data_IF_321651739834
#
_entry.id   IF_321651739834
#
_cell.length_a   1.000
_cell.length_b   1.000
_cell.length_c   1.000
_cell.angle_alpha   90.00
_cell.angle_beta   90.00
_cell.angle_gamma   90.00
#
_symmetry.space_group_name_H-M   'P 1'
#
loop_
_entity.id
_entity.type
_entity.pdbx_description
1 polymer ?
#
# COMPACT_ATOMS: atom_id res chain seq x y z
N UNK A 1 -18.01 36.41 -60.85
CA UNK A 1 -16.61 35.95 -60.35
C UNK A 1 -17.33 35.33 -59.11
N UNK A 2 -16.94 34.09 -58.80
CA UNK A 2 -17.27 33.12 -57.87
C UNK A 2 -15.94 33.07 -57.04
N UNK A 3 -16.05 34.08 -56.05
CA UNK A 3 -14.85 33.63 -54.90
C UNK A 3 -14.85 32.27 -54.07
N UNK A 4 -14.62 31.33 -54.24
CA UNK A 4 -14.83 30.01 -53.04
C UNK A 4 -13.81 30.40 -52.44
N UNK A 5 -14.71 30.52 -50.98
CA UNK A 5 -13.99 30.51 -49.40
C UNK A 5 -13.77 29.16 -49.16
N UNK A 6 -12.67 28.60 -48.73
CA UNK A 6 -12.57 27.45 -48.52
C UNK A 6 -12.62 27.52 -46.93
N UNK A 7 -13.58 27.00 -46.66
CA UNK A 7 -13.37 27.03 -44.68
C UNK A 7 -12.71 25.53 -44.71
N UNK A 8 -11.26 26.12 -44.22
CA UNK A 8 -10.67 24.66 -43.67
C UNK A 8 -10.95 24.31 -41.85
N UNK A 9 -11.50 23.60 -42.12
CA UNK A 9 -11.96 22.77 -40.49
C UNK A 9 -10.75 21.92 -40.00
N UNK A 10 -10.06 22.80 -39.16
CA UNK A 10 -9.03 22.39 -38.42
C UNK A 10 -9.98 21.67 -37.28
N UNK A 11 -9.76 20.28 -37.68
CA UNK A 11 -10.01 19.52 -36.56
C UNK A 11 -8.73 19.23 -35.73
N UNK A 12 -9.27 19.53 -34.11
CA UNK A 12 -8.30 19.84 -33.26
C UNK A 12 -8.77 18.33 -32.63
N UNK A 13 -7.70 17.20 -32.86
CA UNK A 13 -7.64 16.20 -32.01
C UNK A 13 -7.18 16.05 -30.53
N UNK A 14 -8.20 15.83 -29.53
CA UNK A 14 -7.53 16.27 -28.29
C UNK A 14 -6.77 14.48 -28.13
N UNK A 15 -5.71 14.61 -27.88
CA UNK A 15 -5.09 13.53 -27.55
C UNK A 15 -5.34 13.32 -25.87
N UNK A 16 -6.56 12.51 -25.67
CA UNK A 16 -6.71 12.03 -24.19
C UNK A 16 -5.33 11.02 -24.37
N UNK A 17 -3.93 11.98 -23.35
CA UNK A 17 -3.03 11.06 -23.27
C UNK A 17 -3.72 10.21 -21.68
N UNK A 18 -4.34 9.22 -21.49
CA UNK A 18 -3.97 8.50 -20.64
C UNK A 18 -3.05 7.97 -20.45
N UNK A 19 -2.12 8.84 -19.39
CA UNK A 19 -1.42 8.71 -18.41
C UNK A 19 -1.91 7.46 -17.44
N UNK A 20 -2.02 6.27 -18.03
CA UNK A 20 -1.47 5.02 -17.29
C UNK A 20 -0.42 5.36 -16.35
N UNK A 21 -0.38 5.83 -15.31
CA UNK A 21 0.98 5.96 -13.82
C UNK A 21 0.56 4.09 -14.03
N UNK A 22 1.15 3.46 -14.15
CA UNK A 22 1.74 2.43 -13.81
C UNK A 22 2.41 3.03 -12.44
N UNK A 23 1.42 2.42 -11.49
CA UNK A 23 2.07 2.74 -9.91
C UNK A 23 3.01 1.71 -9.67
N UNK A 24 4.46 2.53 -9.93
CA UNK A 24 5.87 1.80 -9.79
C UNK A 24 5.88 0.64 -8.73
N UNK A 25 5.80 -0.40 -8.82
CA UNK A 25 5.26 -1.37 -7.58
C UNK A 25 6.90 -1.37 -7.03
N UNK A 26 6.62 -1.58 -5.27
CA UNK A 26 8.99 -1.53 -4.58
C UNK A 26 9.34 -3.15 -5.19
N UNK A 27 10.27 -3.07 -5.75
CA UNK A 27 11.35 -3.34 -6.14
C UNK A 27 12.07 -4.18 -5.10
N UNK A 28 12.35 -3.70 -3.64
CA UNK A 28 12.96 -4.77 -2.95
C UNK A 28 11.96 -5.17 -1.51
N UNK A 29 12.39 -5.68 -1.07
CA UNK A 29 11.46 -5.81 0.45
C UNK A 29 11.19 -5.12 1.62
N UNK A 30 12.15 -4.36 1.44
CA UNK A 30 12.09 -3.07 2.49
C UNK A 30 11.38 -1.47 2.00
N UNK A 31 11.01 -1.63 0.63
CA UNK A 31 10.23 -0.57 0.34
C UNK A 31 8.78 -1.02 0.20
N UNK A 32 8.42 -2.59 -0.10
CA UNK A 32 7.41 -2.99 -0.02
C UNK A 32 6.98 -3.00 1.34
N UNK A 33 7.32 -3.00 2.75
CA UNK A 33 7.38 -3.28 3.90
C UNK A 33 7.31 -1.23 4.07
N UNK A 34 7.68 -0.29 3.69
CA UNK A 34 7.71 0.86 3.74
C UNK A 34 6.48 1.30 3.85
N UNK A 35 6.23 0.95 2.21
CA UNK A 35 5.11 1.40 1.47
C UNK A 35 3.41 0.63 2.53
N UNK A 36 4.00 -0.64 2.58
CA UNK A 36 2.79 -0.71 3.21
C UNK A 36 2.02 -0.15 4.79
N UNK A 37 3.21 0.16 5.29
CA UNK A 37 3.33 0.22 6.77
C UNK A 37 2.76 2.07 6.44
N UNK A 38 2.97 2.60 5.64
CA UNK A 38 2.70 4.22 5.53
C UNK A 38 1.23 3.91 5.17
N UNK A 39 1.02 3.17 3.91
CA UNK A 39 -0.37 3.16 3.84
C UNK A 39 -2.00 2.73 4.59
N UNK A 40 -1.47 1.60 5.26
CA UNK A 40 -1.89 1.13 6.43
C UNK A 40 -2.02 2.23 7.70
N UNK A 41 -0.95 3.08 7.85
CA UNK A 41 -1.17 4.22 9.21
C UNK A 41 -2.01 5.51 8.38
N UNK A 42 -2.16 5.61 7.14
CA UNK A 42 -2.90 6.73 6.44
C UNK A 42 -4.07 6.15 6.09
N UNK A 43 -4.38 5.27 6.31
CA UNK A 43 -5.89 4.58 6.42
C UNK A 43 -6.49 4.61 4.78
N UNK A 44 -4.86 4.14 4.19
CA UNK A 44 -5.06 3.61 2.20
C UNK A 44 -5.01 2.55 2.38
N UNK A 45 -6.39 1.58 2.61
CA UNK A 45 -5.82 0.50 2.30
C UNK A 45 -6.67 0.42 0.41
N UNK A 46 -6.70 1.14 -0.36
CA UNK A 46 -6.60 0.40 -1.51
C UNK A 46 -5.23 0.10 -2.01
N UNK A 47 -4.15 1.33 -1.49
CA UNK A 47 -2.76 1.11 -1.75
C UNK A 47 -1.70 0.21 -0.78
N UNK A 48 -2.65 -0.39 0.17
CA UNK A 48 -2.06 -1.41 0.70
C UNK A 48 -2.70 -2.67 0.43
N UNK A 49 -3.59 -2.90 0.35
CA UNK A 49 -4.01 -4.27 -0.67
C UNK A 49 -3.66 -4.39 -1.86
N UNK A 50 -2.81 -3.84 -2.33
CA UNK A 50 -2.65 -3.25 -3.31
C UNK A 50 -0.68 -4.20 -3.22
N UNK A 51 -0.11 -4.35 -2.02
CA UNK A 51 1.02 -4.58 -1.32
C UNK A 51 0.53 -6.12 -0.78
N UNK A 52 -0.26 -6.94 -0.78
CA UNK A 52 -0.35 -7.98 -0.25
C UNK A 52 -0.29 -9.22 -1.24
N UNK A 53 0.31 -10.31 -0.82
CA UNK A 53 0.02 -11.79 -1.11
C UNK A 53 -1.60 -12.02 -1.73
N UNK A 54 -1.49 -12.50 -2.78
CA UNK A 54 -3.16 -12.39 -3.87
C UNK A 54 -3.24 -13.86 -3.27
N UNK A 55 -3.26 -14.09 -1.89
CA UNK A 55 -4.34 -14.82 -1.70
C UNK A 55 -5.83 -15.03 -1.05
N UNK A 56 -6.48 -15.86 -0.97
CA UNK A 56 -7.77 -15.54 -0.55
C UNK A 56 -8.08 -15.19 1.32
N UNK A 57 -6.93 -16.17 2.08
CA UNK A 57 -6.84 -15.86 3.49
C UNK A 57 -6.08 -14.29 3.45
N UNK A 58 -5.06 -13.76 3.04
CA UNK A 58 -4.48 -12.75 3.23
C UNK A 58 -5.86 -11.69 3.08
N UNK A 59 -6.09 -11.71 1.94
CA UNK A 59 -7.26 -10.93 1.66
C UNK A 59 -8.36 -11.05 2.37
N UNK A 60 -8.97 -11.67 3.01
CA UNK A 60 -9.91 -12.06 4.10
C UNK A 60 -9.63 -11.41 5.49
N UNK A 61 -8.34 -11.79 5.74
CA UNK A 61 -8.05 -11.55 6.92
C UNK A 61 -7.61 -9.48 6.81
N UNK A 62 -7.11 -8.99 6.05
CA UNK A 62 -7.11 -7.64 5.72
C UNK A 62 -8.51 -7.04 5.37
N UNK A 63 -9.59 -7.24 5.24
CA UNK A 63 -10.99 -7.28 5.03
C UNK A 63 -10.88 -7.51 6.79
N UNK A 64 -10.77 -7.98 7.48
CA UNK A 64 -11.50 -8.07 8.78
C UNK A 64 -10.64 -6.91 9.30
N UNK A 65 -9.76 -6.61 8.75
CA UNK A 65 -8.37 -5.46 9.46
C UNK A 65 -9.28 -4.36 9.31
N UNK A 66 -9.29 -3.76 8.02
CA UNK A 66 -10.39 -2.82 7.15
C UNK A 66 -11.59 -2.95 8.26
N UNK A 67 -12.41 -3.42 8.27
CA UNK A 67 -13.68 -3.24 9.48
C UNK A 67 -13.22 -2.55 10.63
N UNK A 68 -12.32 -3.36 11.10
CA UNK A 68 -11.75 -3.20 12.80
C UNK A 68 -11.63 -1.37 12.62
N UNK A 69 -10.83 -1.14 11.43
CA UNK A 69 -10.24 0.17 11.51
C UNK A 69 -11.67 0.91 11.34
N UNK A 70 -12.47 0.83 10.57
CA UNK A 70 -13.52 1.54 10.76
C UNK A 70 -14.16 1.92 11.36
N UNK A 71 -14.26 0.81 12.49
CA UNK A 71 -14.64 1.55 13.65
C UNK A 71 -14.50 1.98 14.93
N UNK A 72 -13.23 2.44 14.65
CA UNK A 72 -12.36 3.28 15.16
C UNK A 72 -12.47 5.10 15.35
N UNK A 73 -12.27 5.48 16.58
CA UNK A 73 -12.71 6.93 16.48
C UNK A 73 -12.15 7.62 15.53
N UNK A 74 -12.98 8.83 15.04
CA UNK A 74 -11.84 9.73 14.49
C UNK A 74 -10.84 10.23 14.59
N UNK A 75 -10.39 10.31 16.28
CA UNK A 75 -9.37 10.54 17.01
C UNK A 75 -8.38 9.53 16.98
N UNK A 76 -8.70 9.13 16.69
CA UNK A 76 -7.49 7.56 16.66
C UNK A 76 -7.04 7.39 15.04
N UNK A 77 -7.73 7.15 14.09
CA UNK A 77 -7.62 7.19 12.98
C UNK A 77 -6.19 9.05 12.64
N UNK A 78 -6.96 10.14 13.12
CA UNK A 78 -6.31 11.32 12.95
C UNK A 78 -4.76 10.45 13.38
N UNK A 79 -4.57 10.21 14.70
CA UNK A 79 -3.68 10.11 15.24
C UNK A 79 -2.80 8.79 14.58
N UNK A 80 -3.67 7.79 14.35
CA UNK A 80 -2.60 6.80 13.26
C UNK A 80 -2.17 7.87 11.52
N UNK A 81 -2.70 8.54 11.61
CA UNK A 81 -2.23 8.78 10.30
C UNK A 81 -1.59 10.06 10.21
N UNK A 82 -1.23 10.81 11.32
CA UNK A 82 -0.08 11.82 12.42
C UNK A 82 1.30 11.26 12.57
N UNK A 83 0.69 9.68 12.63
CA UNK A 83 2.14 8.92 13.30
C UNK A 83 3.41 9.07 12.31
N UNK A 84 4.49 9.11 12.95
CA UNK A 84 5.74 8.72 12.44
C UNK A 84 5.82 7.35 12.47
N UNK A 85 6.94 6.34 11.49
CA UNK A 85 7.25 5.29 12.11
C UNK A 85 8.79 5.16 11.38
N UNK A 86 9.34 4.07 12.68
CA UNK A 86 10.79 3.65 12.42
C UNK A 86 10.88 2.48 12.24
N UNK A 87 11.89 1.68 11.22
CA UNK A 87 12.18 0.39 11.01
C UNK A 87 13.23 -0.15 12.38
N UNK A 88 13.15 -0.74 13.67
CA UNK A 88 13.72 -1.28 14.83
C UNK A 88 14.63 -2.35 14.19
N UNK A 89 14.31 -3.23 13.52
CA UNK A 89 15.38 -4.42 12.65
C UNK A 89 14.59 -4.80 11.66
N UNK A 90 15.17 -5.25 10.73
CA UNK A 90 15.33 -5.88 9.07
C UNK A 90 16.05 -6.89 9.02
N UNK A 91 15.77 -8.26 8.73
CA UNK A 91 15.91 -9.44 8.64
C UNK A 91 15.33 -10.51 7.97
N UNK A 92 16.61 -10.37 6.77
CA UNK A 92 16.51 -11.73 5.58
C UNK A 92 16.28 -12.82 6.24
N UNK A 93 15.45 -13.72 5.84
CA UNK A 93 15.41 -15.19 6.49
C UNK A 93 15.66 -16.16 5.46
N UNK A 94 15.67 -15.95 4.21
CA UNK A 94 16.15 -16.18 2.79
C UNK A 94 16.29 -15.28 1.59
N UNK A 95 16.45 -15.39 0.49
CA UNK A 95 16.17 -14.74 -0.91
C UNK A 95 15.14 -14.19 -1.20
N UNK A 96 13.86 -14.67 -0.79
CA UNK A 96 12.76 -14.50 -0.95
C UNK A 96 11.63 -14.14 0.64
N UNK A 97 12.38 -14.21 1.71
CA UNK A 97 11.05 -13.76 2.93
C UNK A 97 12.13 -12.88 4.06
N UNK A 98 11.40 -11.92 4.07
CA UNK A 98 12.24 -11.04 4.89
C UNK A 98 10.62 -10.35 5.91
N UNK A 99 11.66 -10.27 7.32
CA UNK A 99 10.73 -9.89 8.57
C UNK A 99 11.18 -8.15 8.75
N UNK A 100 10.19 -7.44 8.84
CA UNK A 100 10.34 -6.13 9.31
C UNK A 100 10.09 -6.03 10.59
N UNK A 101 10.63 -5.60 11.54
CA UNK A 101 10.29 -4.96 12.67
C UNK A 101 10.39 -3.21 13.26
N UNK A 102 8.92 -2.87 13.34
CA UNK A 102 8.94 -1.34 13.19
C UNK A 102 8.10 -0.83 14.16
N UNK A 103 7.83 0.14 14.89
CA UNK A 103 7.01 0.82 15.54
C UNK A 103 6.84 2.18 15.13
N UNK A 104 5.92 2.85 16.05
CA UNK A 104 5.23 3.96 15.43
C UNK A 104 4.85 5.06 16.45
N UNK A 105 4.81 6.33 16.11
CA UNK A 105 5.21 7.19 17.42
C UNK A 105 3.72 7.15 17.41
N UNK A 106 2.72 6.45 17.36
CA UNK A 106 1.31 6.60 18.25
C UNK A 106 1.11 5.40 19.30
N UNK A 107 1.84 4.54 18.88
CA UNK A 107 1.15 3.32 19.49
C UNK A 107 2.61 2.83 20.36
N UNK A 108 3.77 3.10 20.16
CA UNK A 108 4.89 2.89 20.54
C UNK A 108 5.30 1.66 21.31
N UNK A 109 4.69 0.73 20.30
CA UNK A 109 4.78 -1.03 20.45
C UNK A 109 5.24 -1.16 19.09
N UNK A 110 6.43 -2.30 19.68
CA UNK A 110 7.25 -3.31 18.13
C UNK A 110 5.85 -3.84 17.19
N UNK A 111 6.33 -4.06 16.38
CA UNK A 111 4.93 -4.81 14.91
C UNK A 111 6.30 -5.05 14.48
N UNK A 112 5.74 -6.30 13.56
CA UNK A 112 6.22 -6.88 12.74
C UNK A 112 5.50 -7.54 11.11
N UNK A 113 6.03 -7.40 9.94
CA UNK A 113 5.53 -7.68 8.85
C UNK A 113 6.60 -8.65 8.35
N UNK A 114 5.88 -9.64 7.77
CA UNK A 114 6.64 -10.12 6.76
C UNK A 114 6.56 -9.91 5.62
N UNK A 115 7.40 -9.95 4.85
CA UNK A 115 7.29 -9.93 3.22
C UNK A 115 8.03 -11.17 2.34
N UNK A 116 6.83 -11.44 1.35
CA UNK A 116 7.57 -12.70 0.78
C UNK A 116 7.49 -12.34 -0.14
N UNK A 117 8.77 -12.59 -1.48
CA UNK A 117 8.68 -12.66 -2.74
C UNK A 117 8.28 -13.71 -3.78
N UNK A 118 6.97 -13.78 -4.32
CA UNK A 118 6.23 -14.70 -5.67
C UNK A 118 6.53 -13.88 -6.85
N UNK A 119 6.89 -14.81 -7.45
CA UNK A 119 6.65 -14.65 -9.31
C UNK A 119 7.66 -12.85 -9.29
N UNK A 120 8.42 -13.37 -8.78
CA UNK A 120 9.64 -11.61 -8.93
C UNK A 120 8.77 -10.63 -8.33
N UNK A 121 7.77 -10.84 -7.74
CA UNK A 121 7.10 -9.14 -6.80
C UNK A 121 6.76 -9.91 -5.12
N UNK A 122 7.29 -8.69 -5.16
CA UNK A 122 7.74 -8.43 -3.07
C UNK A 122 6.21 -8.05 -2.70
N UNK A 123 5.29 -9.37 -2.01
CA UNK A 123 4.17 -8.90 -1.62
C UNK A 123 3.95 -8.78 0.26
N UNK A 124 3.37 -8.62 0.87
CA UNK A 124 3.25 -8.49 2.47
C UNK A 124 2.40 -10.05 2.86
N UNK A 125 2.84 -10.84 3.70
CA UNK A 125 2.30 -11.71 4.13
C UNK A 125 1.19 -11.57 5.18
N UNK A 126 0.05 -10.54 5.35
CA UNK A 126 -0.85 -10.48 6.17
C UNK A 126 -1.39 -11.46 7.33
N UNK A 127 -1.13 -12.71 7.16
CA UNK A 127 -1.26 -13.68 7.98
C UNK A 127 -0.26 -13.68 9.35
N UNK A 128 0.83 -13.64 8.99
CA UNK A 128 1.80 -13.32 9.20
C UNK A 128 1.92 -12.25 10.64
N UNK A 129 1.26 -11.06 10.11
CA UNK A 129 1.16 -9.75 10.79
C UNK A 129 -0.08 -9.65 11.63
N UNK A 130 -1.25 -10.72 11.04
CA UNK A 130 -2.51 -10.47 11.68
C UNK A 130 -2.90 -11.68 13.23
N UNK A 131 -1.80 -12.83 13.42
CA UNK A 131 -1.41 -13.59 14.22
C UNK A 131 -0.82 -13.20 15.39
N UNK A 132 -0.83 -12.06 16.01
CA UNK A 132 -0.13 -11.75 17.28
C UNK A 132 0.61 -10.69 17.05
N UNK A 133 0.93 -9.98 15.92
CA UNK A 133 1.99 -8.33 15.80
C UNK A 133 1.12 -7.41 15.61
N UNK A 134 0.42 -7.21 15.72
CA UNK A 134 -1.26 -6.02 15.27
C UNK A 134 -1.33 -5.55 16.94
N UNK A 135 -1.50 -4.37 17.39
CA UNK A 135 -1.78 -4.24 18.44
C UNK A 135 -3.05 -4.33 18.40
N UNK A 136 -3.80 -5.07 19.37
CA UNK A 136 -5.14 -5.20 19.53
C UNK A 136 -5.55 -4.81 20.61
N UNK A 137 -6.26 -3.25 21.42
CA UNK A 137 -6.41 -2.82 22.41
C UNK A 137 -7.85 -3.26 22.29
#
# INVERSE_FOLDING_TARGET
MIKKILTGITFLMLLYSCNNEKENKPVTALDTGRAFIRASLDGNFESAEQLLLKDSQNLQLFDSYKMYYGRLSDEKKKNYKSASYEINKYLDLDDSTTIINYSNSYMHKPMEIKVVRRNKEWGIDFKYTYSGNLPID
#
